data_IF_320049865725
#
_entry.id   IF_320049865725
#
_cell.length_a   1.000
_cell.length_b   1.000
_cell.length_c   1.000
_cell.angle_alpha   90.00
_cell.angle_beta   90.00
_cell.angle_gamma   90.00
#
_symmetry.space_group_name_H-M   'P 1'
#
loop_
_entity.id
_entity.type
_entity.pdbx_description
1 polymer ?
#
# COMPACT_ATOMS: atom_id res chain seq x y z
N UNK A 1 -6.62 -2.82 -48.03
CA UNK A 1 -5.75 -3.79 -47.44
C UNK A 1 -6.25 -3.84 -45.92
N UNK A 2 -6.77 -5.47 -45.76
CA UNK A 2 -7.99 -5.88 -44.84
C UNK A 2 -7.42 -6.26 -43.66
N UNK A 3 -7.96 -5.37 -42.64
CA UNK A 3 -7.73 -5.64 -40.99
C UNK A 3 -8.13 -7.04 -40.55
N UNK A 4 -7.36 -7.91 -40.56
CA UNK A 4 -7.77 -9.06 -40.18
C UNK A 4 -8.15 -9.06 -38.37
N UNK A 5 -9.28 -9.44 -38.47
CA UNK A 5 -9.72 -9.21 -37.16
C UNK A 5 -10.12 -11.11 -37.00
N UNK A 6 -8.75 -10.97 -35.69
CA UNK A 6 -9.01 -12.17 -34.88
C UNK A 6 -10.12 -12.41 -34.06
N UNK A 7 -10.98 -13.58 -34.57
CA UNK A 7 -11.96 -14.18 -34.20
C UNK A 7 -11.00 -15.18 -33.13
N UNK A 8 -11.36 -14.99 -32.01
CA UNK A 8 -10.59 -16.24 -31.39
C UNK A 8 -11.59 -16.76 -30.63
N UNK A 9 -12.20 -18.07 -31.31
CA UNK A 9 -13.05 -19.31 -30.51
C UNK A 9 -12.79 -19.41 -29.47
N UNK A 10 -14.02 -19.50 -28.50
CA UNK A 10 -13.49 -19.68 -27.44
C UNK A 10 -14.62 -21.01 -26.99
N UNK A 11 -13.53 -22.18 -27.24
CA UNK A 11 -14.44 -23.84 -26.39
C UNK A 11 -12.91 -24.45 -26.52
N UNK A 12 -12.77 -25.34 -25.16
CA UNK A 12 -12.47 -26.35 -24.91
C UNK A 12 -11.02 -26.42 -23.87
N UNK A 13 -11.70 -26.64 -22.32
CA UNK A 13 -10.38 -27.19 -21.60
C UNK A 13 -8.62 -27.33 -21.87
N UNK A 14 -8.46 -26.58 -20.97
CA UNK A 14 -7.39 -27.10 -19.94
C UNK A 14 -5.87 -26.14 -20.52
N UNK A 15 -6.10 -24.64 -20.68
CA UNK A 15 -4.73 -23.77 -20.75
C UNK A 15 -5.25 -22.29 -20.39
N UNK A 16 -6.33 -21.97 -19.75
CA UNK A 16 -6.98 -20.82 -19.32
C UNK A 16 -5.91 -19.86 -18.93
N UNK A 17 -5.56 -20.25 -17.59
CA UNK A 17 -4.46 -19.18 -17.35
C UNK A 17 -3.54 -18.45 -18.36
N UNK A 18 -2.64 -19.11 -18.79
CA UNK A 18 -2.05 -19.24 -19.68
C UNK A 18 -1.99 -18.19 -20.75
N UNK A 19 -3.17 -18.59 -21.53
CA UNK A 19 -3.57 -18.27 -22.12
C UNK A 19 -4.57 -16.65 -21.80
N UNK A 20 -5.10 -16.51 -21.05
CA UNK A 20 -5.48 -14.91 -20.23
C UNK A 20 -3.74 -14.31 -19.94
N UNK A 21 -2.50 -14.95 -18.91
CA UNK A 21 -1.39 -14.19 -19.10
C UNK A 21 -1.26 -13.52 -20.62
N UNK A 22 -1.02 -14.73 -21.66
CA UNK A 22 -0.72 -13.89 -22.92
C UNK A 22 -1.60 -12.77 -23.31
N UNK A 23 -2.97 -12.98 -23.33
CA UNK A 23 -3.70 -11.82 -23.94
C UNK A 23 -3.47 -10.37 -22.87
N UNK A 24 -2.97 -10.74 -21.56
CA UNK A 24 -2.83 -9.56 -20.46
C UNK A 24 -1.13 -9.08 -20.70
N UNK A 25 0.09 -9.86 -21.61
CA UNK A 25 1.17 -9.63 -21.73
C UNK A 25 1.18 -7.78 -22.97
N UNK A 26 -0.08 -8.58 -23.71
CA UNK A 26 -0.19 -7.52 -24.69
C UNK A 26 -0.02 -5.72 -24.46
N UNK A 27 -0.24 -5.51 -22.86
CA UNK A 27 -1.00 -4.31 -22.30
C UNK A 27 0.05 -4.08 -20.74
N UNK A 28 0.80 -5.18 -20.93
CA UNK A 28 1.80 -5.06 -19.68
C UNK A 28 3.10 -4.20 -20.43
N UNK A 29 3.95 -3.35 -18.95
CA UNK A 29 5.20 -3.38 -19.66
C UNK A 29 6.13 -5.08 -18.98
N UNK A 30 7.25 -4.49 -19.75
CA UNK A 30 7.97 -5.85 -19.38
C UNK A 30 8.33 -6.27 -17.88
N UNK A 31 8.74 -5.13 -17.27
CA UNK A 31 8.48 -5.45 -15.86
C UNK A 31 7.31 -5.70 -14.99
N UNK A 32 6.75 -5.49 -15.81
CA UNK A 32 5.54 -5.69 -15.00
C UNK A 32 4.91 -7.76 -15.22
N UNK A 33 5.28 -8.02 -16.25
CA UNK A 33 4.97 -9.26 -16.58
C UNK A 33 6.17 -10.06 -15.61
N UNK A 34 7.37 -9.55 -15.56
CA UNK A 34 8.00 -10.38 -14.85
C UNK A 34 7.75 -10.75 -13.37
N UNK A 35 7.31 -9.45 -12.85
CA UNK A 35 6.89 -9.24 -11.36
C UNK A 35 5.53 -10.07 -11.68
N UNK A 36 4.19 -10.56 -12.43
CA UNK A 36 3.24 -11.28 -12.17
C UNK A 36 3.64 -12.68 -12.39
N UNK A 37 4.60 -12.99 -13.24
CA UNK A 37 5.21 -14.67 -13.80
C UNK A 37 5.68 -15.12 -11.95
N UNK A 38 6.55 -14.11 -11.46
CA UNK A 38 7.25 -14.88 -10.32
C UNK A 38 6.30 -14.73 -9.34
N UNK A 39 5.13 -13.42 -9.17
CA UNK A 39 4.85 -14.08 -7.43
C UNK A 39 3.36 -14.77 -8.32
N UNK A 40 2.83 -15.27 -9.73
CA UNK A 40 2.07 -16.40 -9.69
C UNK A 40 2.44 -17.57 -9.25
N UNK A 41 4.14 -17.78 -9.32
CA UNK A 41 4.38 -19.13 -9.42
C UNK A 41 5.13 -19.47 -7.71
N UNK A 42 4.44 -18.22 -6.92
CA UNK A 42 5.71 -18.48 -5.63
C UNK A 42 4.94 -17.29 -4.86
N UNK A 43 4.36 -17.39 -3.40
CA UNK A 43 3.48 -16.75 -2.72
C UNK A 43 4.81 -16.04 -1.84
N UNK A 44 4.36 -14.48 -1.49
CA UNK A 44 5.12 -13.37 -0.57
C UNK A 44 4.47 -11.89 -0.95
N UNK A 45 5.63 -11.46 -0.36
CA UNK A 45 5.12 -9.61 -0.63
C UNK A 45 5.91 -8.98 -2.04
N UNK A 46 5.47 -8.57 -2.44
CA UNK A 46 5.74 -7.60 -3.40
C UNK A 46 6.20 -6.24 -2.73
N UNK A 47 6.60 -5.43 -2.56
CA UNK A 47 7.92 -4.24 -2.50
C UNK A 47 7.94 -3.70 -3.86
N UNK A 48 7.38 -2.73 -4.24
CA UNK A 48 7.64 -2.13 -5.58
C UNK A 48 8.16 -0.30 -4.96
N UNK A 49 8.71 0.17 -5.61
CA UNK A 49 9.25 1.26 -5.71
C UNK A 49 7.92 2.19 -5.77
N UNK A 50 7.22 3.41 -4.77
CA UNK A 50 6.13 4.27 -4.93
C UNK A 50 6.56 4.46 -6.57
N UNK A 51 4.68 4.84 -7.01
CA UNK A 51 4.70 4.89 -8.41
C UNK A 51 5.16 4.68 -9.29
N UNK A 52 5.61 2.72 -9.84
CA UNK A 52 5.75 2.07 -10.57
C UNK A 52 4.52 1.07 -10.61
N UNK A 53 3.60 1.29 -10.69
CA UNK A 53 1.86 0.68 -11.07
C UNK A 53 1.67 -0.18 -10.00
N UNK A 54 2.41 -0.38 -8.88
CA UNK A 54 1.48 -1.31 -7.96
C UNK A 54 0.26 -1.94 -8.02
N UNK A 55 -1.28 -0.81 -8.15
CA UNK A 55 -2.03 -1.19 -8.25
C UNK A 55 -2.69 -1.80 -9.61
N UNK A 56 -1.74 -1.41 -10.77
CA UNK A 56 -2.14 -2.34 -11.86
C UNK A 56 -1.70 -3.97 -12.08
N UNK A 57 -0.54 -4.04 -11.03
CA UNK A 57 -0.08 -5.53 -10.77
C UNK A 57 -1.12 -6.38 -10.24
N UNK A 58 -1.97 -5.66 -9.18
CA UNK A 58 -3.35 -5.81 -7.97
C UNK A 58 -3.96 -6.39 -8.85
N UNK A 59 -4.43 -5.12 -10.30
CA UNK A 59 -5.49 -5.53 -11.21
C UNK A 59 -5.81 -6.69 -11.62
N UNK A 60 -4.21 -6.71 -12.32
CA UNK A 60 -4.17 -7.72 -13.14
C UNK A 60 -4.21 -9.32 -12.51
N UNK A 61 -3.81 -9.82 -11.15
CA UNK A 61 -4.08 -10.72 -10.06
C UNK A 61 -5.54 -10.53 -9.78
N UNK A 62 -6.22 -9.51 -9.73
CA UNK A 62 -7.65 -9.17 -9.82
C UNK A 62 -8.65 -10.03 -10.67
N UNK A 63 -7.89 -9.73 -12.18
CA UNK A 63 -8.51 -10.18 -13.08
C UNK A 63 -8.43 -12.15 -13.63
N UNK A 64 -7.06 -12.18 -13.42
CA UNK A 64 -6.36 -13.94 -13.19
C UNK A 64 -7.29 -14.68 -12.45
N UNK A 65 -7.93 -13.95 -11.31
CA UNK A 65 -8.39 -15.02 -9.90
C UNK A 65 -10.06 -14.72 -10.47
N UNK A 66 -10.84 -13.30 -11.16
CA UNK A 66 -11.88 -13.21 -11.77
C UNK A 66 -12.50 -14.34 -12.41
N UNK A 67 -12.88 -15.74 -11.66
CA UNK A 67 -13.57 -16.65 -12.24
C UNK A 67 -14.82 -17.35 -11.05
N UNK A 68 -15.72 -17.71 -11.64
CA UNK A 68 -16.76 -18.35 -10.40
C UNK A 68 -16.10 -19.26 -9.70
N UNK A 69 -15.22 -20.32 -10.34
CA UNK A 69 -14.74 -21.39 -9.78
C UNK A 69 -13.91 -21.20 -8.82
N UNK A 70 -13.52 -20.06 -7.94
CA UNK A 70 -12.27 -19.44 -7.22
C UNK A 70 -12.78 -18.40 -6.73
N UNK A 71 -12.95 -18.48 -5.32
CA UNK A 71 -13.05 -17.57 -4.38
C UNK A 71 -11.76 -16.88 -3.76
N UNK A 72 -11.73 -15.83 -3.96
CA UNK A 72 -10.83 -14.53 -3.61
C UNK A 72 -10.73 -13.67 -2.76
N UNK A 73 -10.43 -13.00 -1.54
CA UNK A 73 -10.66 -11.78 -1.03
C UNK A 73 -9.38 -11.05 -1.05
N UNK A 74 -9.73 -9.90 -1.13
CA UNK A 74 -9.17 -8.93 -1.66
C UNK A 74 -8.94 -7.80 -0.25
N UNK A 75 -7.88 -7.59 0.60
CA UNK A 75 -8.14 -6.73 1.60
C UNK A 75 -7.71 -5.78 1.49
N UNK A 76 -8.02 -4.37 2.39
CA UNK A 76 -7.26 -3.00 2.00
C UNK A 76 -7.42 -2.63 0.74
N UNK A 77 -8.49 -2.79 0.27
CA UNK A 77 -8.32 -2.40 -1.41
C UNK A 77 -9.62 -1.48 -1.63
N UNK A 78 -10.34 -1.42 -0.82
CA UNK A 78 -11.77 -0.83 -0.33
C UNK A 78 -11.82 0.50 -0.91
N UNK A 79 -10.96 1.66 -0.61
CA UNK A 79 -10.48 2.62 -1.45
C UNK A 79 -10.07 2.64 -2.75
N UNK A 80 -9.20 2.10 -2.85
CA UNK A 80 -8.75 2.01 -4.85
C UNK A 80 -9.90 1.10 -5.85
N UNK A 81 -11.20 0.32 -5.00
CA UNK A 81 -12.08 -0.32 -5.87
C UNK A 81 -12.56 0.46 -6.78
N UNK A 82 -13.21 1.43 -6.99
CA UNK A 82 -13.16 2.21 -8.16
C UNK A 82 -12.30 2.21 -9.56
N UNK A 83 -11.22 2.19 -8.92
CA UNK A 83 -9.83 2.66 -9.47
C UNK A 83 -9.43 1.15 -10.46
N UNK A 84 -9.28 0.23 -8.99
CA UNK A 84 -9.41 -1.23 -9.70
C UNK A 84 -10.62 -1.60 -10.75
N UNK A 85 -12.10 -1.49 -10.60
CA UNK A 85 -12.58 -2.05 -11.25
C UNK A 85 -12.36 -1.05 -12.81
N UNK A 86 -12.41 -0.09 -12.90
CA UNK A 86 -11.57 0.40 -14.06
C UNK A 86 -10.55 -0.25 -14.91
N UNK A 87 -9.58 -0.68 -14.17
CA UNK A 87 -8.36 -0.73 -14.30
C UNK A 87 -9.01 -2.36 -14.92
N UNK A 88 -9.54 -3.09 -14.21
CA UNK A 88 -9.68 -4.52 -14.79
C UNK A 88 -10.85 -4.93 -15.94
N UNK A 89 -11.66 -3.55 -16.14
CA UNK A 89 -12.71 -3.36 -17.00
C UNK A 89 -11.41 -3.32 -18.12
N UNK A 90 -10.62 -2.15 -18.34
CA UNK A 90 -9.44 -1.84 -19.59
C UNK A 90 -8.31 -3.10 -19.70
N UNK A 91 -8.37 -3.44 -18.84
CA UNK A 91 -7.77 -5.43 -19.09
C UNK A 91 -8.75 -6.23 -19.85
N UNK A 92 -9.99 -5.89 -19.91
CA UNK A 92 -10.80 -6.22 -20.78
C UNK A 92 -11.61 -7.83 -20.27
N UNK A 93 -12.20 -7.76 -19.08
CA UNK A 93 -12.97 -8.38 -17.79
C UNK A 93 -14.55 -8.07 -18.29
N UNK A 94 -15.24 -9.34 -18.74
CA UNK A 94 -16.37 -8.66 -18.79
C UNK A 94 -17.39 -8.28 -17.40
N UNK A 95 -18.31 -6.76 -17.42
CA UNK A 95 -18.78 -6.65 -16.68
C UNK A 95 -19.62 -7.72 -15.83
N UNK A 96 -19.89 -8.72 -16.12
CA UNK A 96 -20.25 -9.87 -15.17
C UNK A 96 -19.62 -10.67 -14.31
N UNK A 97 -18.21 -10.12 -14.06
CA UNK A 97 -17.81 -10.87 -13.15
C UNK A 97 -17.00 -10.06 -12.84
N UNK A 98 -17.55 -9.03 -12.67
CA UNK A 98 -16.32 -7.43 -12.07
C UNK A 98 -16.58 -7.86 -10.21
N UNK A 99 -15.28 -7.48 -10.05
CA UNK A 99 -15.10 -7.73 -8.86
C UNK A 99 -15.77 -6.74 -7.94
N UNK A 100 -17.17 -7.28 -6.79
CA UNK A 100 -17.89 -6.47 -5.84
C UNK A 100 -17.29 -6.02 -4.83
N UNK A 101 -17.85 -4.85 -3.87
CA UNK A 101 -17.22 -4.50 -3.01
C UNK A 101 -18.26 -5.16 -1.38
N UNK A 102 -17.65 -5.78 -0.57
CA UNK A 102 -18.78 -5.92 0.33
C UNK A 102 -18.40 -4.97 1.24
N UNK A 103 -19.38 -4.14 1.82
CA UNK A 103 -19.46 -3.05 2.61
C UNK A 103 -20.53 -3.34 4.01
N UNK A 104 -20.60 -3.06 5.22
CA UNK A 104 -21.71 -3.34 5.35
C UNK A 104 -22.73 -2.73 5.59
N UNK A 105 -23.07 -1.85 4.14
CA UNK A 105 -24.67 -2.08 3.72
C UNK A 105 -25.47 -3.32 3.00
N UNK A 106 -24.31 -4.24 2.58
CA UNK A 106 -24.74 -5.42 2.20
C UNK A 106 -25.85 -6.32 3.15
N UNK A 107 -26.87 -7.09 3.03
CA UNK A 107 -27.48 -7.81 3.89
C UNK A 107 -26.54 -9.10 4.00
N UNK A 108 -27.07 -9.88 5.15
CA UNK A 108 -25.99 -11.33 5.47
C UNK A 108 -26.41 -12.30 4.80
N UNK A 109 -27.64 -12.45 4.15
CA UNK A 109 -28.36 -13.30 3.01
C UNK A 109 -27.03 -13.01 1.58
N UNK A 110 -27.32 -11.72 1.14
CA UNK A 110 -26.59 -11.34 0.09
C UNK A 110 -24.81 -11.75 0.00
N UNK A 111 -24.44 -11.26 1.37
CA UNK A 111 -22.54 -11.73 1.26
C UNK A 111 -22.94 -13.15 1.06
N UNK A 112 -23.31 -14.37 1.80
CA UNK A 112 -23.04 -15.78 1.58
C UNK A 112 -23.55 -16.06 -0.10
N UNK A 113 -24.84 -15.56 -0.15
CA UNK A 113 -24.86 -15.90 -1.67
C UNK A 113 -23.58 -15.13 -2.85
N UNK A 114 -23.16 -14.02 -2.47
CA UNK A 114 -22.08 -13.49 -2.92
C UNK A 114 -20.95 -14.43 -2.83
N UNK A 115 -20.72 -14.89 -1.90
CA UNK A 115 -19.09 -15.51 -1.24
C UNK A 115 -19.49 -17.53 -2.50
N UNK A 116 -20.72 -17.96 -2.05
CA UNK A 116 -20.89 -18.55 -3.15
C UNK A 116 -21.17 -18.96 -4.36
N UNK A 117 -21.39 -17.64 -5.27
CA UNK A 117 -20.66 -17.66 -6.39
C UNK A 117 -19.64 -17.63 -6.77
N UNK A 118 -18.87 -17.10 -6.01
CA UNK A 118 -17.46 -17.45 -5.98
C UNK A 118 -17.16 -15.91 -7.10
N UNK A 119 -15.68 -15.55 -7.37
CA UNK A 119 -15.48 -14.46 -7.63
C UNK A 119 -14.29 -13.82 -6.91
N UNK A 120 -13.55 -12.39 -7.33
CA UNK A 120 -12.93 -12.11 -6.18
C UNK A 120 -13.80 -10.71 -5.51
N UNK A 121 -13.54 -10.43 -4.41
CA UNK A 121 -14.24 -9.44 -3.49
C UNK A 121 -13.46 -8.64 -2.26
N UNK A 122 -13.65 -7.18 -2.29
CA UNK A 122 -13.18 -6.19 -2.01
C UNK A 122 -13.60 -6.47 -0.57
N UNK A 123 -13.57 -6.76 0.41
CA UNK A 123 -13.61 -7.19 1.78
C UNK A 123 -12.91 -6.09 2.82
N UNK A 124 -13.85 -5.18 3.68
CA UNK A 124 -12.85 -4.75 5.19
C UNK A 124 -12.84 -5.49 5.72
N UNK A 125 -11.74 -6.04 6.80
CA UNK A 125 -10.92 -6.49 7.39
C UNK A 125 -12.07 -6.94 8.75
N UNK A 126 -12.50 -5.70 9.02
CA UNK A 126 -13.99 -6.14 10.18
C UNK A 126 -14.95 -6.71 9.51
N UNK A 127 -15.38 -6.45 8.41
CA UNK A 127 -16.60 -7.67 7.82
C UNK A 127 -15.69 -9.09 7.93
N UNK A 128 -14.50 -9.37 7.56
CA UNK A 128 -14.11 -10.35 7.26
C UNK A 128 -14.06 -11.09 8.24
N UNK A 129 -13.73 -11.02 9.04
CA UNK A 129 -13.44 -10.73 10.49
C UNK A 129 -14.70 -11.53 10.79
N UNK A 130 -15.81 -10.44 11.05
CA UNK A 130 -17.17 -11.23 11.72
C UNK A 130 -17.63 -12.50 11.03
N UNK A 131 -17.40 -12.25 9.47
CA UNK A 131 -18.04 -13.44 8.65
C UNK A 131 -17.24 -14.91 9.05
N UNK A 132 -15.85 -14.83 9.26
CA UNK A 132 -15.32 -15.96 9.78
C UNK A 132 -15.25 -16.32 11.09
N UNK A 133 -15.60 -15.57 11.84
CA UNK A 133 -15.50 -15.76 13.67
C UNK A 133 -17.28 -16.60 13.63
N UNK A 134 -18.32 -15.66 12.93
CA UNK A 134 -19.51 -16.74 12.76
C UNK A 134 -19.72 -17.66 11.56
N UNK A 135 -18.76 -18.69 10.80
CA UNK A 135 -18.86 -19.20 10.04
C UNK A 135 -19.92 -18.77 8.31
N UNK A 136 -19.60 -17.76 8.71
CA UNK A 136 -20.78 -17.26 7.23
C UNK A 136 -19.97 -17.52 6.05
N UNK A 137 -18.57 -17.54 5.76
CA UNK A 137 -17.51 -18.20 4.87
C UNK A 137 -16.81 -18.81 5.43
N UNK A 138 -16.71 -20.03 5.17
CA UNK A 138 -16.13 -21.42 5.38
C UNK A 138 -14.59 -21.22 4.89
N UNK A 139 -13.25 -20.44 5.51
CA UNK A 139 -12.09 -20.51 4.99
C UNK A 139 -11.59 -21.59 4.17
N UNK A 140 -11.69 -22.65 3.82
CA UNK A 140 -11.76 -23.74 3.01
C UNK A 140 -12.09 -23.53 2.05
N UNK A 141 -13.11 -23.27 1.35
CA UNK A 141 -13.83 -22.15 -0.02
C UNK A 141 -12.74 -21.27 -0.21
N UNK A 142 -11.91 -20.42 0.08
CA UNK A 142 -11.38 -19.31 -0.16
C UNK A 142 -9.93 -19.95 -0.62
N UNK A 143 -9.89 -19.91 -1.78
CA UNK A 143 -8.54 -20.06 -2.83
C UNK A 143 -7.46 -19.25 -2.27
N UNK A 144 -7.57 -17.82 -2.12
CA UNK A 144 -6.83 -17.26 -1.85
C UNK A 144 -7.13 -15.73 -1.16
N UNK A 145 -5.93 -14.80 -0.81
CA UNK A 145 -6.29 -13.83 -0.48
C UNK A 145 -4.88 -12.78 -0.87
N UNK A 146 -5.77 -11.62 -1.31
CA UNK A 146 -4.63 -10.51 -1.73
C UNK A 146 -4.94 -9.41 -0.76
N UNK A 147 -3.32 -9.09 -0.29
CA UNK A 147 -3.52 -8.14 1.01
C UNK A 147 -2.84 -6.57 0.19
N UNK A 148 -3.63 -6.02 0.56
CA UNK A 148 -3.24 -4.84 -0.09
C UNK A 148 -2.97 -3.65 0.93
N UNK A 149 -1.65 -2.48 0.41
CA UNK A 149 -0.51 -2.20 2.03
C UNK A 149 -0.27 -3.00 2.87
N UNK A 150 0.43 -4.04 2.64
CA UNK A 150 0.74 -5.14 3.51
C UNK A 150 1.47 -4.84 4.92
N UNK A 151 2.37 -3.01 4.46
CA UNK A 151 2.92 -2.71 5.13
C UNK A 151 2.23 -2.39 6.78
N UNK A 152 0.53 -2.64 6.74
CA UNK A 152 -0.12 -2.42 7.88
C UNK A 152 -0.26 -3.71 8.80
N UNK A 153 0.07 -4.71 8.18
CA UNK A 153 0.00 -5.89 8.94
C UNK A 153 0.87 -6.07 10.05
N UNK A 154 0.28 -5.98 11.42
CA UNK A 154 1.00 -6.37 12.40
C UNK A 154 0.51 -7.32 13.37
N UNK A 155 1.25 -7.83 14.68
CA UNK A 155 0.91 -8.49 15.56
C UNK A 155 -0.89 -8.08 15.97
N UNK A 156 -1.11 -6.71 15.77
CA UNK A 156 -2.03 -6.28 16.71
C UNK A 156 -3.47 -6.13 15.67
N UNK A 157 -2.76 -6.17 14.45
CA UNK A 157 -4.03 -5.75 13.47
C UNK A 157 -5.10 -7.01 13.00
N UNK A 158 -6.40 -5.92 12.64
CA UNK A 158 -7.05 -7.11 12.15
C UNK A 158 -6.65 -8.00 10.96
N UNK A 159 -5.99 -8.05 10.17
CA UNK A 159 -5.07 -8.43 8.75
C UNK A 159 -4.78 -9.70 8.98
N UNK A 160 -3.64 -9.89 10.35
CA UNK A 160 -2.94 -10.57 11.04
C UNK A 160 -3.62 -11.49 11.50
N UNK A 161 -5.18 -11.02 12.06
CA UNK A 161 -5.96 -12.07 12.86
C UNK A 161 -6.74 -12.75 11.23
N UNK A 162 -7.17 -12.14 10.89
CA UNK A 162 -8.22 -13.11 9.70
C UNK A 162 -7.09 -13.58 9.24
N UNK A 163 -5.61 -13.41 8.75
CA UNK A 163 -4.94 -14.23 8.01
C UNK A 163 -4.37 -15.38 9.14
N UNK A 164 -4.26 -15.50 10.57
CA UNK A 164 -4.08 -16.74 11.22
C UNK A 164 -5.40 -17.65 11.05
N UNK A 165 -6.61 -17.07 11.25
CA UNK A 165 -8.03 -17.57 11.08
C UNK A 165 -7.79 -18.36 9.88
N UNK A 166 -7.63 -18.32 8.93
CA UNK A 166 -7.50 -18.38 7.28
C UNK A 166 -6.84 -19.73 7.44
N UNK A 167 -5.45 -19.63 7.94
CA UNK A 167 -4.28 -20.79 7.55
C UNK A 167 -4.61 -21.70 8.73
N UNK A 168 -5.42 -21.88 9.81
CA UNK A 168 -5.95 -22.70 10.77
C UNK A 168 -6.52 -23.20 9.95
N UNK A 169 -7.79 -23.65 9.20
CA UNK A 169 -8.63 -23.92 8.20
C UNK A 169 -7.92 -24.46 6.79
N UNK A 170 -7.44 -23.38 6.17
CA UNK A 170 -6.79 -23.17 4.70
C UNK A 170 -5.56 -23.50 4.89
N UNK A 171 -4.95 -24.80 4.41
CA UNK A 171 -2.96 -24.65 4.13
C UNK A 171 -3.13 -24.52 2.38
N UNK A 172 -3.90 -25.17 1.63
CA UNK A 172 -3.67 -25.07 0.21
C UNK A 172 -3.90 -23.74 -0.37
N UNK A 173 -4.35 -23.21 0.03
CA UNK A 173 -4.44 -21.55 -0.32
C UNK A 173 -3.37 -20.53 -0.51
N UNK A 174 -3.51 -20.12 -1.31
CA UNK A 174 -2.33 -18.90 -1.75
C UNK A 174 -2.57 -17.40 -0.87
N UNK A 175 -1.38 -16.73 0.04
CA UNK A 175 -1.51 -16.10 0.01
C UNK A 175 -0.29 -14.71 -0.31
N UNK A 176 -0.95 -13.65 -1.10
CA UNK A 176 -0.01 -12.48 -1.78
C UNK A 176 -0.38 -11.28 -1.05
N UNK A 177 0.96 -10.84 -0.83
CA UNK A 177 0.60 -9.39 -0.09
C UNK A 177 1.52 -8.07 -1.32
N UNK A 178 0.94 -6.78 -1.33
CA UNK A 178 1.46 -5.56 -2.14
C UNK A 178 1.77 -4.48 -1.13
N UNK A 179 2.65 -3.82 -1.35
CA UNK A 179 3.28 -2.44 -0.71
C UNK A 179 4.42 -1.92 -1.62
N UNK A 180 3.87 -0.52 -1.51
CA UNK A 180 4.50 0.38 -1.74
C UNK A 180 5.48 1.30 -0.88
N UNK A 181 5.27 0.94 0.21
CA UNK A 181 5.80 1.88 0.94
C UNK A 181 6.95 1.15 2.06
N UNK A 182 7.74 1.28 1.12
CA UNK A 182 9.49 0.84 1.90
C UNK A 182 9.85 1.11 3.13
N UNK A 183 10.20 2.54 3.53
CA UNK A 183 10.25 3.35 4.07
C UNK A 183 9.37 3.17 5.37
N UNK A 184 8.20 2.59 5.13
CA UNK A 184 7.24 1.77 6.52
C UNK A 184 7.94 0.35 6.71
N UNK A 185 8.14 -0.26 5.59
CA UNK A 185 8.84 -1.69 5.88
C UNK A 185 10.29 -1.91 6.78
N UNK A 186 10.82 -0.86 6.32
CA UNK A 186 12.24 -0.63 6.93
C UNK A 186 12.00 0.61 8.15
N UNK A 187 11.17 0.37 8.82
CA UNK A 187 10.98 1.39 10.02
C UNK A 187 10.53 0.25 11.19
N UNK A 188 11.90 0.90 12.22
CA UNK A 188 12.15 -0.30 13.28
C UNK A 188 12.48 -1.52 13.17
N UNK A 189 12.49 -2.31 14.21
CA UNK A 189 13.27 -3.52 14.33
C UNK A 189 12.81 -4.55 13.47
N UNK A 190 13.63 -5.33 12.67
CA UNK A 190 12.54 -6.77 12.47
C UNK A 190 11.28 -6.72 11.68
N UNK A 191 11.28 -5.56 11.09
CA UNK A 191 9.63 -5.20 10.59
C UNK A 191 9.30 -6.07 9.45
N UNK A 192 10.23 -6.50 8.00
CA UNK A 192 10.13 -7.50 7.38
C UNK A 192 9.87 -8.46 8.11
N UNK A 193 10.21 -9.19 8.52
CA UNK A 193 10.41 -10.77 8.84
C UNK A 193 9.28 -10.61 9.90
N UNK A 194 8.83 -9.85 10.93
CA UNK A 194 7.41 -9.32 11.41
C UNK A 194 6.31 -9.79 9.93
N UNK A 195 6.29 -8.86 9.44
CA UNK A 195 5.01 -8.97 8.39
C UNK A 195 4.97 -10.28 7.25
N UNK A 196 5.99 -10.90 7.22
CA UNK A 196 6.09 -12.35 6.61
C UNK A 196 5.75 -13.28 7.44
N UNK A 197 5.90 -13.03 8.82
CA UNK A 197 5.23 -14.22 9.93
C UNK A 197 4.24 -14.00 9.93
N UNK A 198 3.29 -12.53 10.02
CA UNK A 198 1.83 -13.00 10.00
C UNK A 198 0.98 -12.86 8.69
N UNK A 199 1.80 -12.79 7.60
CA UNK A 199 1.56 -13.14 6.41
C UNK A 199 1.18 -14.51 5.99
N UNK A 200 2.45 -15.27 6.72
CA UNK A 200 2.30 -17.23 6.52
C UNK A 200 3.21 -16.92 5.28
N UNK A 201 3.96 -16.22 4.68
CA UNK A 201 5.10 -16.29 3.43
C UNK A 201 6.02 -15.98 3.78
N UNK A 202 7.17 -17.30 2.68
CA UNK A 202 8.48 -17.03 2.88
C UNK A 202 9.30 -16.05 2.35
N UNK A 203 8.67 -15.66 1.27
CA UNK A 203 9.61 -14.90 -0.09
C UNK A 203 9.25 -13.63 0.00
N UNK A 204 9.82 -12.76 -0.31
CA UNK A 204 9.69 -11.33 -0.54
C UNK A 204 10.26 -10.90 -1.94
N UNK A 205 9.63 -9.88 -2.79
CA UNK A 205 9.69 -9.61 -4.51
C UNK A 205 10.43 -8.47 -4.11
N UNK A 206 11.45 -8.14 -4.76
CA UNK A 206 11.68 -6.68 -4.21
C UNK A 206 11.98 -5.64 -5.85
N UNK A 207 11.38 -4.86 -6.18
CA UNK A 207 11.21 -4.07 -7.58
C UNK A 207 11.48 -2.45 -7.27
N UNK A 208 12.82 -2.28 -6.64
CA UNK A 208 12.92 -0.58 -6.86
C UNK A 208 13.18 -0.16 -8.17
N UNK A 209 13.27 1.19 -8.23
CA UNK A 209 13.16 2.21 -9.41
C UNK A 209 14.52 1.86 -10.16
N UNK A 210 15.59 1.33 -9.23
CA UNK A 210 17.31 0.74 -9.96
C UNK A 210 16.99 0.02 -10.32
N UNK A 211 15.96 -0.95 -10.41
CA UNK A 211 16.29 -2.46 -11.11
C UNK A 211 16.39 -2.65 -12.34
N UNK A 212 17.29 -3.31 -12.66
CA UNK A 212 17.75 -3.35 -13.92
C UNK A 212 16.39 -4.43 -14.95
N UNK A 213 15.23 -4.60 -14.62
CA UNK A 213 14.39 -4.82 -16.00
C UNK A 213 13.04 -3.44 -15.78
N UNK A 214 13.37 -2.83 -14.21
CA UNK A 214 12.89 -1.68 -14.42
C UNK A 214 12.94 -0.70 -15.38
N UNK A 215 14.05 -0.13 -14.75
CA UNK A 215 15.04 1.04 -15.74
C UNK A 215 15.36 0.50 -17.00
N UNK A 216 15.61 -0.44 -17.67
CA UNK A 216 15.92 -0.78 -19.35
C UNK A 216 14.33 -0.64 -19.54
N UNK A 217 13.22 -0.27 -19.12
CA UNK A 217 11.95 -0.34 -19.79
C UNK A 217 11.32 1.32 -19.76
N UNK A 218 12.19 1.90 -18.47
CA UNK A 218 11.74 3.42 -18.66
C UNK A 218 12.73 4.10 -18.98
N UNK A 219 13.77 3.68 -19.41
CA UNK A 219 15.06 4.70 -20.26
C UNK A 219 14.67 4.85 -21.71
N UNK A 220 13.60 3.26 -22.29
CA UNK A 220 12.90 3.42 -23.96
C UNK A 220 11.85 5.41 -23.60
N UNK A 221 11.37 6.06 -23.23
CA UNK A 221 11.06 6.89 -23.06
C UNK A 221 10.90 7.53 -21.37
N UNK A 222 11.74 8.53 -21.73
CA UNK A 222 11.84 9.18 -20.19
C UNK A 222 10.94 10.54 -20.69
N UNK A 223 10.39 11.38 -20.08
CA UNK A 223 9.67 12.53 -19.81
C UNK A 223 11.07 13.58 -19.97
N UNK A 224 11.11 14.90 -20.60
CA UNK A 224 11.89 15.82 -20.87
C UNK A 224 11.30 16.59 -19.57
N UNK A 225 12.83 16.59 -19.08
CA UNK A 225 12.41 17.88 -17.07
C UNK A 225 13.15 18.89 -17.94
N UNK A 226 12.39 19.98 -17.33
CA UNK A 226 13.21 21.80 -17.90
C UNK A 226 13.18 21.47 -16.29
N UNK A 227 14.17 21.57 -15.45
CA UNK A 227 14.69 22.43 -14.42
C UNK A 227 14.65 23.83 -14.14
N UNK A 228 13.93 24.59 -13.64
CA UNK A 228 13.81 26.01 -13.55
C UNK A 228 13.73 26.55 -11.87
N UNK A 229 14.96 27.11 -11.72
CA UNK A 229 15.24 27.01 -10.28
C UNK A 229 14.84 28.74 -10.08
N UNK A 230 14.22 29.11 -9.25
CA UNK A 230 13.25 30.28 -8.27
C UNK A 230 13.81 30.22 -7.12
N UNK A 231 14.74 31.56 -6.94
CA UNK A 231 15.39 31.75 -6.07
C UNK A 231 13.85 32.73 -4.86
N UNK A 232 14.09 32.45 -3.22
CA UNK A 232 13.22 33.24 -2.76
C UNK A 232 13.20 34.85 -2.60
N UNK A 233 12.87 35.27 -2.19
CA UNK A 233 12.58 37.01 -2.23
C UNK A 233 13.66 37.19 -1.07
N UNK A 234 14.22 38.20 -0.54
CA UNK A 234 15.08 38.54 0.52
C UNK A 234 14.35 38.30 1.68
N UNK A 235 13.11 39.16 2.01
CA UNK A 235 12.26 38.95 2.52
C UNK A 235 11.97 37.18 3.45
N UNK A 236 11.66 36.87 2.31
CA UNK A 236 11.29 35.05 2.61
C UNK A 236 12.39 34.24 2.71
N UNK A 237 13.75 34.81 2.77
CA UNK A 237 15.21 33.99 3.25
C UNK A 237 15.31 34.49 4.86
N UNK A 238 14.97 35.88 4.99
CA UNK A 238 14.90 36.01 6.63
C UNK A 238 14.02 35.55 7.41
N UNK A 239 12.89 35.46 6.76
CA UNK A 239 11.44 34.34 7.35
C UNK A 239 11.80 33.15 7.72
N UNK A 240 12.74 32.22 6.71
CA UNK A 240 13.18 30.63 6.38
C UNK A 240 13.74 30.42 7.74
N UNK A 241 14.98 31.51 7.72
CA UNK A 241 16.06 31.28 8.42
C UNK A 241 15.80 31.87 10.16
N UNK A 242 14.99 32.61 10.28
CA UNK A 242 14.46 32.97 11.80
C UNK A 242 13.60 31.60 12.20
N UNK A 243 12.55 30.92 11.63
CA UNK A 243 11.69 29.77 11.69
C UNK A 243 12.79 28.62 11.88
N UNK A 244 13.90 28.59 10.94
CA UNK A 244 14.99 27.28 10.66
C UNK A 244 15.57 27.15 12.24
N UNK A 245 16.19 28.88 12.91
CA UNK A 245 16.86 28.39 14.28
C UNK A 245 15.77 28.92 15.39
N UNK A 246 14.16 29.29 15.24
CA UNK A 246 13.70 28.67 16.21
C UNK A 246 13.28 27.05 16.35
N UNK A 247 13.19 26.33 14.87
CA UNK A 247 12.93 25.15 14.94
C UNK A 247 14.43 24.64 15.42
N UNK A 248 15.71 24.60 15.57
CA UNK A 248 16.84 24.14 15.91
C UNK A 248 16.66 24.37 17.42
N UNK A 249 16.47 25.68 18.24
CA UNK A 249 16.19 25.99 19.45
C UNK A 249 15.08 25.23 20.35
N UNK A 250 14.15 24.90 19.56
CA UNK A 250 12.96 24.28 19.95
C UNK A 250 13.48 22.16 20.23
N UNK A 251 14.26 21.72 19.02
CA UNK A 251 14.45 20.64 19.03
C UNK A 251 15.92 20.45 20.35
N UNK A 252 16.79 21.04 20.42
CA UNK A 252 18.17 21.51 21.29
C UNK A 252 17.01 21.32 22.48
N UNK A 253 15.98 22.41 22.99
CA UNK A 253 14.70 22.35 23.77
C UNK A 253 14.83 20.94 24.79
N UNK A 254 13.92 20.13 23.33
CA UNK A 254 13.57 18.84 23.40
C UNK A 254 14.06 17.82 23.79
N UNK A 255 15.35 17.63 23.33
CA UNK A 255 16.58 17.13 23.67
C UNK A 255 17.03 16.93 25.01
N UNK A 256 17.30 18.27 25.83
CA UNK A 256 17.36 18.52 27.16
C UNK A 256 16.26 18.21 28.26
N UNK A 257 15.47 18.21 27.41
CA UNK A 257 14.36 18.14 28.90
C UNK A 257 13.54 16.43 28.48
N UNK A 258 13.97 15.73 27.73
CA UNK A 258 13.36 14.35 27.46
C UNK A 258 14.09 13.53 27.17
N UNK A 259 14.92 13.25 27.92
CA UNK A 259 15.45 11.97 27.99
C UNK A 259 15.84 10.42 27.64
N UNK A 260 14.33 10.15 27.34
CA UNK A 260 13.40 8.87 26.65
C UNK A 260 13.88 8.64 25.03
N UNK A 261 14.03 10.12 24.63
CA UNK A 261 14.37 10.36 23.38
C UNK A 261 15.52 9.84 22.95
N UNK A 262 16.10 9.10 21.86
CA UNK A 262 17.63 8.96 21.45
C UNK A 262 18.11 10.30 20.83
N UNK A 263 19.11 10.68 20.53
CA UNK A 263 19.87 12.06 20.72
C UNK A 263 20.14 11.92 19.41
N UNK A 264 20.18 10.52 18.52
CA UNK A 264 20.25 10.17 17.55
C UNK A 264 19.16 10.33 16.31
N UNK A 265 18.25 11.10 17.06
CA UNK A 265 16.88 10.80 16.44
C UNK A 265 16.45 12.27 15.98
N UNK A 266 17.07 12.75 17.05
CA UNK A 266 16.55 14.31 17.40
C UNK A 266 17.60 15.66 16.25
N UNK A 267 17.86 15.19 14.71
CA UNK A 267 18.91 16.08 14.53
C UNK A 267 17.97 16.82 13.48
N UNK A 268 18.65 17.99 13.36
CA UNK A 268 17.51 19.23 12.40
C UNK A 268 17.39 18.30 10.64
N UNK A 269 18.31 17.66 10.15
CA UNK A 269 17.31 16.76 9.16
C UNK A 269 16.81 16.32 9.26
N UNK A 270 16.33 15.20 10.29
CA UNK A 270 15.32 14.08 10.51
C UNK A 270 14.10 15.35 10.87
N UNK A 271 14.10 16.34 11.44
CA UNK A 271 13.11 17.33 12.25
C UNK A 271 12.51 18.11 10.98
N UNK A 272 13.27 18.35 9.85
CA UNK A 272 12.29 18.53 8.21
C UNK A 272 11.82 17.59 7.41
N UNK A 273 11.83 16.30 7.97
CA UNK A 273 11.55 15.21 7.44
C UNK A 273 10.10 15.28 7.86
N UNK A 274 8.72 14.73 6.25
CA UNK A 274 7.82 14.94 6.67
C UNK A 274 7.33 13.61 8.05
N UNK A 275 7.76 12.69 8.21
CA UNK A 275 7.86 11.63 9.30
C UNK A 275 8.05 12.45 10.68
N UNK A 276 8.95 13.31 10.85
CA UNK A 276 9.41 13.54 11.92
C UNK A 276 8.14 13.79 12.93
N UNK A 277 7.26 14.21 13.17
CA UNK A 277 6.20 14.49 13.80
C UNK A 277 5.42 13.25 14.34
N UNK A 278 4.89 12.32 13.14
CA UNK A 278 4.38 11.25 13.63
C UNK A 278 5.95 10.02 14.74
N UNK A 279 6.97 9.93 14.15
CA UNK A 279 7.80 9.70 14.85
C UNK A 279 7.76 10.16 16.23
N UNK A 280 7.89 11.12 16.20
CA UNK A 280 8.36 12.11 17.74
C UNK A 280 6.42 11.26 18.41
N UNK A 281 5.19 11.38 18.19
CA UNK A 281 4.29 10.79 18.73
C UNK A 281 3.94 9.66 19.33
N UNK A 282 4.72 8.96 18.01
CA UNK A 282 5.32 7.35 18.35
C UNK A 282 5.80 7.06 19.53
N UNK A 283 7.08 7.51 19.87
CA UNK A 283 8.09 7.29 21.15
C UNK A 283 7.66 7.78 22.31
N UNK A 284 6.74 9.39 22.00
CA UNK A 284 6.14 9.95 23.48
C UNK A 284 4.83 9.47 24.00
N UNK A 285 4.29 8.95 23.17
CA UNK A 285 2.65 8.54 23.18
C UNK A 285 2.44 7.54 24.34
N UNK A 286 3.17 6.56 24.52
CA UNK A 286 3.10 5.61 25.84
C UNK A 286 3.82 6.15 27.27
N UNK A 287 4.42 7.48 26.99
CA UNK A 287 4.74 8.38 28.06
C UNK A 287 4.06 9.88 28.40
N UNK A 288 2.49 9.72 27.48
CA UNK A 288 2.53 10.79 27.35
C UNK A 288 1.70 11.61 28.47
N UNK A 289 1.36 10.88 29.69
CA UNK A 289 0.26 11.30 30.94
C UNK A 289 1.57 11.65 31.34
N UNK A 290 2.79 10.94 31.58
CA UNK A 290 4.26 11.22 32.86
C UNK A 290 5.04 12.65 31.80
N UNK A 291 4.79 13.21 30.99
CA UNK A 291 5.27 14.09 30.27
C UNK A 291 5.18 15.41 30.67
N UNK A 292 5.87 16.11 31.39
CA UNK A 292 5.91 17.89 31.80
C UNK A 292 5.07 18.66 30.91
N UNK A 293 4.12 19.41 31.34
CA UNK A 293 3.55 20.85 30.25
C UNK A 293 4.10 20.92 29.13
N UNK A 294 5.87 21.39 29.71
CA UNK A 294 6.43 22.33 29.27
C UNK A 294 6.92 21.46 27.99
N UNK A 295 6.95 19.96 27.45
CA UNK A 295 7.56 19.29 26.88
C UNK A 295 6.29 18.88 26.05
N UNK A 296 4.64 18.76 26.28
CA UNK A 296 4.30 18.84 25.62
C UNK A 296 4.08 20.33 24.51
N UNK A 297 3.97 21.13 25.10
CA UNK A 297 3.84 22.29 24.72
C UNK A 297 5.28 22.54 23.72
N UNK A 298 6.07 22.40 23.62
CA UNK A 298 7.56 22.07 22.90
C UNK A 298 7.01 20.95 21.61
N UNK A 299 6.63 20.05 21.69
CA UNK A 299 6.06 18.89 20.71
C UNK A 299 5.07 19.73 19.78
N UNK A 300 4.15 20.52 20.33
CA UNK A 300 2.90 21.30 19.53
C UNK A 300 3.73 22.27 18.98
N UNK A 301 4.72 23.19 19.45
CA UNK A 301 5.28 24.56 18.91
C UNK A 301 6.20 23.92 17.81
N UNK A 302 6.89 22.90 17.81
CA UNK A 302 7.48 21.94 16.73
C UNK A 302 6.74 21.62 15.54
N UNK A 303 5.82 21.03 15.84
CA UNK A 303 4.45 21.14 14.68
C UNK A 303 4.05 22.53 13.97
N UNK A 304 3.84 23.52 14.69
CA UNK A 304 3.46 24.72 14.21
C UNK A 304 4.40 24.95 13.55
N UNK A 305 5.64 25.10 13.54
CA UNK A 305 6.74 26.44 13.12
C UNK A 305 7.15 24.97 11.77
N UNK A 306 6.81 24.03 11.77
CA UNK A 306 7.05 23.18 10.62
C UNK A 306 6.23 23.44 10.15
N UNK A 307 4.80 23.15 10.09
CA UNK A 307 3.72 23.85 9.35
C UNK A 307 3.68 25.35 8.77
N UNK A 308 4.57 26.57 9.33
CA UNK A 308 4.60 27.73 9.10
C UNK A 308 5.66 28.06 7.88
N UNK A 309 6.90 26.73 8.13
CA UNK A 309 7.67 26.86 7.37
C UNK A 309 7.45 26.22 5.86
N UNK A 310 6.27 25.18 5.85
CA UNK A 310 5.43 24.37 4.52
C UNK A 310 4.63 25.74 4.22
N UNK A 311 3.73 26.38 4.74
CA UNK A 311 3.07 27.49 4.54
C UNK A 311 3.78 28.77 3.64
N UNK A 312 5.45 29.09 3.97
CA UNK A 312 5.71 30.12 3.68
C UNK A 312 5.58 30.44 2.11
N UNK A 313 6.40 28.81 1.55
CA UNK A 313 6.47 29.10 -0.27
C UNK A 313 4.56 28.82 -0.86
N UNK A 314 3.95 28.28 -0.01
CA UNK A 314 2.55 27.94 -0.70
C UNK A 314 1.43 28.84 -0.69
N UNK A 315 1.53 29.93 0.43
CA UNK A 315 0.21 30.81 0.78
C UNK A 315 0.81 32.28 0.65
N UNK A 316 -0.32 32.65 0.05
CA UNK A 316 -0.10 34.47 -0.32
C UNK A 316 0.78 35.29 0.92
N UNK A 317 0.64 36.50 0.90
CA UNK A 317 1.44 36.93 1.58
C UNK A 317 -0.08 37.61 3.04
N UNK A 318 -1.32 37.50 3.06
CA UNK A 318 -2.43 37.85 3.15
C UNK A 318 -3.06 36.72 4.20
N UNK A 319 -3.07 35.68 3.44
CA UNK A 319 -3.31 34.43 4.24
C UNK A 319 -2.26 33.99 4.94
N UNK A 320 -1.29 34.28 4.69
CA UNK A 320 0.09 34.11 6.19
C UNK A 320 0.09 34.64 7.48
#
# INVERSE_FOLDING_TARGET
>A
MEQQVEVVDLSVDGDDSDAVISSLAARWLPYERDVVEELYTQDGVLVMGRGLGLLRVLASFVRLYCSPRCLVLCLNANEQAATLRRLVLTLGLDRRLLPRVVDARNNLNERQQMYKRGGVFFVTARILVVDLLSNHVDPGSISGLLVNDAHHVTETSIEAFILRLYRERNRDGFIKGFCDDSVALSSGFNRVEQVLKHLYVRNVFLYPRFHVAVNSCLEKHQPEVYEIEVAFSPSMKIMQEALLVALEATVKELQRNTKSLDAADLTMDKALAKSFSSFIRRQLDPLWHKLPAKTKQLVGDLSTLRQLLAYLPRYDAISQ
#
